data_IF_184072132013
#
_entry.id   IF_184072132013
#
_cell.length_a   1.000
_cell.length_b   1.000
_cell.length_c   1.000
_cell.angle_alpha   90.00
_cell.angle_beta   90.00
_cell.angle_gamma   90.00
#
_symmetry.space_group_name_H-M   'P 1'
#
loop_
_entity.id
_entity.type
_entity.pdbx_description
1 polymer ?
#
# COMPACT_ATOMS: atom_id res chain seq x y z
N UNK A 1 10.39 -13.46 -7.38
CA UNK A 1 11.53 -11.89 -7.51
C UNK A 1 10.78 -10.88 -8.10
N UNK A 2 10.41 -10.02 -7.57
CA UNK A 2 9.85 -9.20 -7.99
C UNK A 2 10.48 -7.81 -9.18
N UNK A 3 10.30 -8.07 -10.43
CA UNK A 3 11.20 -7.29 -11.35
C UNK A 3 11.01 -5.79 -10.94
N UNK A 4 12.12 -4.84 -10.90
CA UNK A 4 12.63 -3.76 -11.13
C UNK A 4 11.94 -2.75 -11.91
N UNK A 5 10.70 -1.94 -11.59
CA UNK A 5 10.30 -1.09 -12.37
C UNK A 5 11.14 0.03 -13.05
N UNK A 6 11.24 0.99 -14.09
CA UNK A 6 11.77 2.27 -14.60
C UNK A 6 10.51 2.76 -15.07
N UNK A 7 9.80 2.79 -15.43
CA UNK A 7 8.33 3.51 -15.69
C UNK A 7 7.30 2.68 -16.07
N UNK A 8 6.35 2.99 -15.68
CA UNK A 8 4.57 2.59 -16.24
C UNK A 8 4.18 1.79 -14.83
N UNK A 9 3.14 0.75 -15.30
CA UNK A 9 1.48 0.13 -13.82
C UNK A 9 2.49 -0.74 -13.66
N UNK A 10 2.20 -0.87 -12.63
CA UNK A 10 1.99 -1.98 -11.34
C UNK A 10 0.74 -1.44 -10.82
N UNK A 11 0.19 -3.07 -11.11
CA UNK A 11 -1.11 -3.39 -9.99
C UNK A 11 -0.95 -4.39 -9.19
N UNK A 12 -1.83 -3.68 -7.75
CA UNK A 12 -2.07 -4.58 -6.67
C UNK A 12 -3.04 -5.07 -6.46
N UNK A 13 -2.91 -6.44 -6.32
CA UNK A 13 -4.27 -7.62 -6.03
C UNK A 13 -3.98 -7.78 -5.14
N UNK A 14 -5.01 -6.80 -3.80
CA UNK A 14 -5.30 -7.07 -2.59
C UNK A 14 -6.67 -8.26 -2.20
N UNK A 15 -6.66 -9.28 -1.59
CA UNK A 15 -7.62 -10.23 -1.07
C UNK A 15 -7.34 -10.48 0.25
N UNK A 16 -8.39 -9.90 1.13
CA UNK A 16 -8.48 -10.10 2.31
C UNK A 16 -9.74 -11.03 2.82
N UNK A 17 -9.89 -12.17 1.49
CA UNK A 17 -11.23 -12.82 1.87
C UNK A 17 -12.57 -12.79 2.16
N UNK A 18 -13.54 -13.18 1.48
CA UNK A 18 -15.03 -13.02 1.47
C UNK A 18 -15.59 -12.35 2.77
N UNK A 19 -15.13 -12.71 4.13
CA UNK A 19 -15.65 -12.25 5.56
C UNK A 19 -15.39 -11.13 5.60
N UNK A 20 -14.20 -10.24 4.75
CA UNK A 20 -14.19 -8.95 4.65
C UNK A 20 -14.56 -8.18 3.10
N UNK A 21 -15.62 -8.41 2.86
CA UNK A 21 -16.28 -8.19 1.96
C UNK A 21 -17.43 -6.64 2.20
N UNK A 22 -17.00 -5.76 1.38
CA UNK A 22 -17.87 -4.30 1.79
C UNK A 22 -16.96 -3.77 2.30
N UNK A 23 -16.21 -4.04 2.75
CA UNK A 23 -14.82 -3.30 4.21
C UNK A 23 -13.86 -2.66 2.89
N UNK A 24 -14.12 -1.13 4.08
CA UNK A 24 -12.76 -0.16 2.89
C UNK A 24 -11.30 -0.87 3.25
N UNK A 25 -10.29 -0.77 1.94
CA UNK A 25 -9.01 -1.07 2.41
C UNK A 25 -8.64 0.16 1.92
N UNK A 26 -7.50 0.58 2.78
CA UNK A 26 -6.50 1.32 2.19
C UNK A 26 -5.06 0.90 2.17
N UNK A 27 -4.05 1.34 0.71
CA UNK A 27 -3.01 0.64 0.64
C UNK A 27 -1.94 1.82 0.63
N UNK A 28 -1.15 1.70 1.54
CA UNK A 28 -0.46 2.80 2.18
C UNK A 28 1.49 2.29 1.54
N UNK A 29 2.51 3.01 1.32
CA UNK A 29 3.36 2.89 0.92
C UNK A 29 4.88 3.22 1.59
N UNK A 30 5.80 2.77 2.11
CA UNK A 30 6.87 3.52 2.63
C UNK A 30 8.22 2.94 2.41
N UNK A 31 9.11 4.23 2.57
CA UNK A 31 10.66 3.84 2.14
C UNK A 31 11.56 3.08 3.19
N UNK A 32 11.04 3.45 4.16
CA UNK A 32 11.96 3.36 5.42
C UNK A 32 12.33 1.55 5.76
N UNK A 33 11.69 0.85 4.94
CA UNK A 33 11.39 -0.61 5.06
C UNK A 33 10.21 -1.52 5.80
N UNK A 34 10.56 -2.73 6.25
CA UNK A 34 9.24 -3.26 6.98
C UNK A 34 9.69 -3.79 8.56
N UNK A 35 10.76 -3.74 9.35
CA UNK A 35 10.92 -3.74 10.01
C UNK A 35 11.05 -2.45 11.39
N UNK A 36 10.59 -2.54 12.75
CA UNK A 36 9.98 -3.11 12.83
C UNK A 36 8.25 -3.38 12.23
N UNK A 37 8.09 -2.15 11.72
CA UNK A 37 6.19 -2.22 11.73
C UNK A 37 5.75 -1.50 12.34
N UNK A 38 4.59 -0.41 11.67
CA UNK A 38 3.80 0.48 12.53
C UNK A 38 2.87 -0.39 12.96
N UNK A 39 2.77 -0.27 14.47
CA UNK A 39 1.61 -0.65 15.21
C UNK A 39 0.11 0.30 14.96
N UNK A 40 -0.69 -0.36 14.55
CA UNK A 40 -2.09 0.50 14.50
C UNK A 40 -2.95 0.22 15.75
N UNK A 41 -4.47 0.41 15.80
CA UNK A 41 -5.40 -0.49 16.79
C UNK A 41 -5.71 -1.06 17.01
N UNK A 42 -6.31 -1.80 17.69
CA UNK A 42 -6.60 -3.43 17.71
C UNK A 42 -5.51 -4.18 17.93
N UNK A 43 -4.36 -3.51 18.41
CA UNK A 43 -3.04 -4.78 18.42
C UNK A 43 -2.83 -5.49 16.77
N UNK A 44 -3.30 -4.84 15.41
CA UNK A 44 -2.31 -4.98 14.70
C UNK A 44 -1.15 -4.31 14.37
N UNK A 45 -0.36 -5.36 13.38
CA UNK A 45 1.31 -4.47 12.92
C UNK A 45 1.48 -4.05 11.52
N UNK A 46 1.27 -2.99 10.83
CA UNK A 46 1.12 -2.94 9.72
C UNK A 46 2.62 -2.83 9.00
N UNK A 47 2.68 -3.70 8.30
CA UNK A 47 4.11 -3.84 7.57
C UNK A 47 4.91 -2.95 6.92
N UNK A 48 4.99 -1.72 7.50
CA UNK A 48 5.68 -0.53 6.87
C UNK A 48 6.03 0.35 8.14
N UNK A 49 7.30 0.77 7.91
CA UNK A 49 7.78 1.89 8.83
C UNK A 49 7.04 3.74 8.84
N UNK A 50 7.05 3.96 10.07
CA UNK A 50 6.97 5.13 10.22
C UNK A 50 7.54 6.10 11.54
N UNK A 51 7.85 7.08 11.83
CA UNK A 51 7.53 7.93 10.35
C UNK A 51 8.68 8.11 9.53
N UNK A 52 7.53 8.15 8.03
CA UNK A 52 8.24 8.25 6.82
C UNK A 52 7.74 8.94 5.55
N UNK A 53 8.07 10.06 4.90
CA UNK A 53 7.62 10.95 4.81
C UNK A 53 6.21 10.28 3.45
N UNK A 54 7.09 9.49 2.52
CA UNK A 54 5.95 8.68 1.61
C UNK A 54 4.98 7.83 2.27
N UNK A 55 4.72 7.15 3.57
CA UNK A 55 3.64 6.81 4.01
C UNK A 55 3.09 8.07 4.70
N UNK A 56 3.25 8.94 5.29
CA UNK A 56 2.61 10.40 5.62
C UNK A 56 1.89 10.41 4.56
N UNK A 57 2.25 10.69 3.59
CA UNK A 57 1.57 11.30 1.94
C UNK A 57 0.88 10.64 1.79
N UNK A 58 0.86 8.93 1.47
CA UNK A 58 -0.08 8.22 1.37
C UNK A 58 -1.27 7.46 1.98
N UNK A 59 -0.76 8.47 3.09
CA UNK A 59 -1.98 7.98 4.19
C UNK A 59 -2.69 9.13 4.13
N UNK A 60 -2.37 10.40 3.88
CA UNK A 60 -3.47 11.74 4.32
C UNK A 60 -3.98 11.90 2.76
N UNK A 61 -3.17 11.85 1.76
CA UNK A 61 -3.67 11.87 0.22
C UNK A 61 -4.20 10.69 -0.41
N UNK A 62 -4.78 9.44 0.12
CA UNK A 62 -5.08 8.34 -0.66
C UNK A 62 -5.37 8.50 -2.64
N UNK A 63 -4.82 7.70 -2.75
CA UNK A 63 -4.99 8.40 -4.50
C UNK A 63 -3.67 9.90 -4.95
N UNK A 64 -2.77 10.03 -4.10
CA UNK A 64 -1.60 10.75 -4.45
C UNK A 64 -0.53 9.78 -4.86
N UNK A 65 0.62 10.42 -4.89
CA UNK A 65 1.88 9.88 -5.45
C UNK A 65 2.06 9.18 -6.39
N UNK A 66 0.94 9.05 -7.41
CA UNK A 66 0.65 8.22 -8.38
C UNK A 66 0.22 6.83 -7.95
N UNK A 67 -0.64 6.83 -7.04
CA UNK A 67 -1.02 5.47 -6.38
C UNK A 67 -3.12 5.47 -6.50
N UNK A 68 -2.96 5.33 -8.04
CA UNK A 68 -4.46 5.05 -7.98
C UNK A 68 -5.25 4.19 -7.77
N UNK A 69 -6.42 4.47 -7.05
CA UNK A 69 -7.29 3.14 -5.99
C UNK A 69 -7.09 2.88 -5.02
N UNK A 70 -5.89 3.78 -4.56
CA UNK A 70 -5.14 3.44 -2.96
C UNK A 70 -6.06 3.33 -1.74
N UNK A 71 -7.57 3.77 -2.00
CA UNK A 71 -8.82 4.01 -1.21
C UNK A 71 -9.74 2.94 -1.29
N UNK A 72 -10.74 2.45 -1.40
CA UNK A 72 -11.40 1.70 -1.72
C UNK A 72 -12.11 1.03 -0.81
N UNK A 73 -13.44 0.54 -1.54
CA UNK A 73 -14.39 -0.82 -0.82
C UNK A 73 -14.07 -2.18 -1.21
N UNK A 74 -13.60 -3.54 -0.89
CA UNK A 74 -13.56 -4.33 -0.93
C UNK A 74 -14.81 -5.24 -1.94
N UNK A 75 -14.75 -5.95 -2.74
CA UNK A 75 -15.84 -6.27 -3.70
C UNK A 75 -16.48 -7.92 -2.46
N UNK A 76 -17.60 -8.57 -3.16
CA UNK A 76 -18.25 -9.73 -2.81
C UNK A 76 -16.71 -11.09 -2.08
N UNK A 77 -15.78 -10.73 -2.90
CA UNK A 77 -14.82 -12.15 -2.25
C UNK A 77 -14.06 -11.22 -1.65
N UNK A 78 -14.04 -9.94 -1.16
CA UNK A 78 -13.08 -9.34 -0.16
C UNK A 78 -11.84 -8.81 -1.25
N UNK A 79 -11.58 -8.55 -2.61
CA UNK A 79 -10.68 -8.40 -3.28
C UNK A 79 -10.94 -6.44 -3.57
N UNK A 80 -9.66 -6.32 -3.48
CA UNK A 80 -9.83 -4.71 -4.08
C UNK A 80 -8.41 -4.66 -4.77
N UNK A 81 -8.34 -3.49 -5.67
CA UNK A 81 -7.43 -3.20 -6.48
C UNK A 81 -6.69 -1.88 -6.85
N UNK A 82 -5.32 -1.81 -6.39
CA UNK A 82 -4.82 -0.51 -6.54
C UNK A 82 -3.78 -0.34 -7.33
N UNK A 83 -3.14 0.76 -7.91
CA UNK A 83 -2.35 0.27 -9.52
C UNK A 83 -1.32 2.20 -9.23
N UNK A 84 0.04 1.93 -8.97
CA UNK A 84 1.11 2.94 -8.70
C UNK A 84 1.35 2.82 -10.11
N UNK A 85 1.54 3.75 -10.51
CA UNK A 85 1.79 4.93 -12.05
C UNK A 85 3.15 5.35 -12.16
N UNK A 86 4.37 4.46 -12.14
CA UNK A 86 5.55 5.18 -12.06
C UNK A 86 5.73 6.39 -13.56
N UNK A 87 5.68 7.22 -13.70
CA UNK A 87 5.99 8.18 -14.87
C UNK A 87 7.00 8.44 -14.96
N UNK A 88 7.42 8.16 -16.29
CA UNK A 88 9.16 8.44 -17.32
C UNK A 88 9.58 9.24 -16.61
N UNK A 89 10.89 9.61 -16.70
CA UNK A 89 11.52 10.79 -15.97
C UNK A 89 12.13 10.74 -14.93
N UNK A 90 11.45 9.88 -13.69
CA UNK A 90 12.06 9.46 -12.58
C UNK A 90 13.56 10.12 -12.39
N UNK A 91 13.27 10.94 -11.61
CA UNK A 91 14.91 10.96 -10.74
C UNK A 91 16.45 10.45 -10.41
N UNK A 92 17.24 10.48 -11.52
CA UNK A 92 17.71 9.44 -11.29
C UNK A 92 18.57 8.82 -9.79
N UNK A 93 18.27 10.17 -8.79
CA UNK A 93 18.67 9.67 -7.57
C UNK A 93 17.37 8.90 -6.73
N UNK A 94 16.57 8.22 -7.39
CA UNK A 94 15.53 7.32 -7.04
C UNK A 94 15.95 6.25 -7.45
N UNK A 95 16.72 6.08 -8.48
CA UNK A 95 17.15 4.42 -9.03
C UNK A 95 17.75 3.81 -7.74
N UNK A 96 16.90 2.53 -7.79
CA UNK A 96 17.66 1.59 -6.39
C UNK A 96 16.72 1.77 -5.21
N UNK A 97 16.33 2.84 -4.69
CA UNK A 97 14.67 2.88 -4.01
C UNK A 97 14.01 1.79 -4.02
N UNK A 98 14.28 1.34 -2.89
CA UNK A 98 12.85 0.08 -2.45
C UNK A 98 11.98 0.84 -1.84
N UNK A 99 10.37 0.81 -2.17
CA UNK A 99 9.17 1.10 -1.98
C UNK A 99 8.42 -0.27 -1.50
N UNK A 100 8.06 0.08 -0.28
CA UNK A 100 7.10 -1.19 0.30
C UNK A 100 5.79 -1.01 0.47
N UNK A 101 4.96 -1.45 -0.04
CA UNK A 101 3.66 -1.38 0.11
C UNK A 101 2.69 -2.36 0.79
N UNK A 102 1.77 -1.85 1.31
CA UNK A 102 0.81 -3.05 2.51
C UNK A 102 -0.73 -2.17 2.21
N UNK A 103 -1.40 -2.98 2.68
CA UNK A 103 -2.88 -2.63 3.00
C UNK A 103 -3.05 -2.95 4.66
N UNK A 104 -3.90 -2.42 4.58
CA UNK A 104 -5.14 -2.23 6.04
C UNK A 104 -6.56 -2.39 5.30
N UNK A 105 -7.27 -3.15 6.28
CA UNK A 105 -8.81 -2.77 5.85
C UNK A 105 -9.65 -2.94 7.14
N UNK A 106 -10.28 -2.11 7.20
CA UNK A 106 -11.52 -1.27 8.03
C UNK A 106 -12.71 -1.52 7.76
N UNK A 107 -12.91 -2.11 8.86
CA UNK A 107 -15.05 -2.53 9.20
C UNK A 107 -15.39 -0.99 9.01
N UNK A 108 -16.59 -0.73 8.33
CA UNK A 108 -17.65 0.12 8.20
C UNK A 108 -18.37 0.57 9.40
N UNK A 109 -18.78 -0.33 9.93
CA UNK A 109 -19.88 -0.22 11.34
C UNK A 109 -18.89 0.79 12.44
N UNK A 110 -17.80 -0.25 13.36
CA UNK A 110 -16.71 0.74 13.88
C UNK A 110 -15.43 0.83 12.81
N UNK A 111 -14.68 1.63 12.53
CA UNK A 111 -13.91 2.05 11.89
C UNK A 111 -12.54 1.86 12.73
N UNK A 112 -12.10 0.25 12.47
CA UNK A 112 -11.51 -0.73 13.23
C UNK A 112 -10.52 -1.55 12.35
N UNK A 113 -9.70 -1.70 12.42
CA UNK A 113 -8.24 -2.48 11.55
C UNK A 113 -9.21 -3.98 11.91
N UNK A 114 -9.26 -4.71 10.70
CA UNK A 114 -9.68 -5.97 10.59
C UNK A 114 -8.76 -6.93 9.70
N UNK A 115 -7.93 -6.35 9.26
CA UNK A 115 -7.06 -6.86 8.05
C UNK A 115 -5.81 -6.15 7.88
N UNK A 116 -4.74 -6.80 7.70
CA UNK A 116 -3.20 -6.38 7.23
C UNK A 116 -2.53 -7.15 6.07
N UNK A 117 -2.46 -7.06 4.98
CA UNK A 117 -1.45 -7.62 4.28
C UNK A 117 -0.32 -7.30 4.39
N UNK A 118 0.64 -8.44 3.92
CA UNK A 118 2.39 -8.93 3.81
C UNK A 118 2.27 -7.17 2.90
N UNK A 119 3.30 -6.97 3.10
CA UNK A 119 4.42 -5.98 2.67
C UNK A 119 4.96 -6.38 1.01
N UNK A 120 4.75 -5.57 -0.13
CA UNK A 120 5.36 -5.90 -1.34
C UNK A 120 6.17 -4.99 -2.10
N UNK A 121 7.28 -5.01 -1.87
CA UNK A 121 8.62 -4.69 -2.32
C UNK A 121 8.32 -3.95 -3.85
N UNK A 122 8.71 -2.59 -4.22
CA UNK A 122 9.25 -2.12 -5.60
C UNK A 122 10.16 -1.58 -5.82
N UNK A 123 11.07 -2.11 -6.51
CA UNK A 123 12.50 -1.31 -7.01
C UNK A 123 12.27 -0.40 -8.31
N UNK A 124 12.57 0.56 -7.49
CA UNK A 124 13.07 1.89 -8.94
C UNK A 124 14.05 1.58 -9.24
N UNK A 125 14.12 1.23 -10.82
CA UNK A 125 14.76 1.21 -12.05
C UNK A 125 15.22 2.42 -12.90
N UNK A 126 16.14 2.18 -13.36
CA UNK A 126 17.07 3.53 -14.15
C UNK A 126 15.24 3.65 -15.56
#
# INVERSE_FOLDING_TARGET
>A
MDAPLAHGVRSFALNAGASNAGSIYLLLGSTSGVSPGTTIPCGFTLPLNSPDPYFSLTLQSPGAAFLSNSLGILDGLGEGQATLTVPGGIHLSYVGLVVHFAAVVLELGPITPVFVSNAVPLVLAP
#
